data_IF_258650559090
#
_entry.id   IF_258650559090
#
_cell.length_a   1.000
_cell.length_b   1.000
_cell.length_c   1.000
_cell.angle_alpha   90.00
_cell.angle_beta   90.00
_cell.angle_gamma   90.00
#
_symmetry.space_group_name_H-M   'P 1'
#
loop_
_entity.id
_entity.type
_entity.pdbx_description
1 polymer ?
#
# COMPACT_ATOMS: atom_id res chain seq x y z
N UNK A 1 -9.48 -0.39 -24.77
CA UNK A 1 -8.58 0.19 -23.79
C UNK A 1 -8.46 2.16 -24.67
N UNK A 2 -8.14 2.89 -23.13
CA UNK A 2 -8.28 4.15 -23.67
C UNK A 2 -7.40 4.81 -23.24
N UNK A 3 -6.27 5.82 -23.60
CA UNK A 3 -5.51 6.47 -23.46
C UNK A 3 -3.65 6.49 -23.48
N UNK A 4 -2.80 7.02 -23.11
CA UNK A 4 -1.99 7.15 -23.85
C UNK A 4 -1.29 5.49 -24.25
N UNK A 5 -0.20 4.84 -24.63
CA UNK A 5 0.48 3.13 -24.46
C UNK A 5 1.40 3.66 -23.87
N UNK A 6 2.46 4.56 -23.39
CA UNK A 6 3.33 5.47 -22.80
C UNK A 6 3.18 6.43 -22.33
N UNK A 7 3.98 6.13 -20.53
CA UNK A 7 3.93 7.21 -19.71
C UNK A 7 5.06 7.21 -18.65
N UNK A 8 6.00 8.75 -18.72
CA UNK A 8 6.89 8.89 -17.74
C UNK A 8 6.54 8.92 -16.24
N UNK A 9 7.20 7.72 -15.51
CA UNK A 9 7.02 7.94 -14.08
C UNK A 9 7.25 9.10 -13.34
N UNK A 10 6.21 9.87 -12.45
CA UNK A 10 6.96 10.67 -11.45
C UNK A 10 7.81 10.41 -10.74
N UNK A 11 8.16 11.09 -9.24
CA UNK A 11 8.91 11.03 -8.55
C UNK A 11 8.72 10.00 -7.55
N UNK A 12 7.30 10.67 -7.34
CA UNK A 12 6.73 9.09 -6.43
C UNK A 12 6.76 7.69 -6.83
N UNK A 13 6.39 7.44 -8.25
CA UNK A 13 6.49 6.17 -9.19
C UNK A 13 7.85 5.81 -8.96
N UNK A 14 8.93 6.86 -9.55
CA UNK A 14 10.46 6.37 -9.73
C UNK A 14 10.67 5.86 -8.41
N UNK A 15 10.46 6.42 -7.17
CA UNK A 15 10.67 5.96 -6.00
C UNK A 15 10.22 4.71 -5.75
N UNK A 16 8.65 4.12 -5.90
CA UNK A 16 8.69 2.66 -5.79
C UNK A 16 9.10 1.88 -6.77
N UNK A 17 9.53 1.84 -8.42
CA UNK A 17 10.17 1.34 -9.09
C UNK A 17 11.57 0.94 -8.50
N UNK A 18 12.27 2.46 -7.84
CA UNK A 18 13.62 1.86 -7.63
C UNK A 18 13.50 1.08 -6.08
N UNK A 19 12.99 0.64 -5.11
CA UNK A 19 12.63 0.30 -4.41
C UNK A 19 12.26 -1.01 -4.27
N UNK A 20 11.94 -1.20 -5.44
CA UNK A 20 11.00 -2.60 -6.16
C UNK A 20 9.98 -3.48 -5.36
N UNK A 21 9.50 -2.49 -4.50
CA UNK A 21 8.44 -3.21 -3.58
C UNK A 21 7.03 -3.34 -4.57
N UNK A 22 6.66 -4.46 -4.42
CA UNK A 22 5.93 -5.56 -4.41
C UNK A 22 4.47 -5.62 -3.44
N UNK A 23 3.26 -5.51 -3.91
CA UNK A 23 1.92 -5.78 -2.98
C UNK A 23 1.44 -7.08 -3.27
N UNK A 24 1.05 -8.17 -2.23
CA UNK A 24 0.74 -9.19 -2.75
C UNK A 24 -1.25 -9.00 -1.97
N UNK A 25 -2.44 -9.81 -2.69
CA UNK A 25 -3.16 -10.08 -2.73
C UNK A 25 -3.15 -11.76 -2.76
N UNK A 26 -3.79 -12.55 -1.80
CA UNK A 26 -3.79 -13.82 -1.67
C UNK A 26 -5.46 -13.65 -1.75
N UNK A 27 -6.07 -14.73 -2.30
CA UNK A 27 -7.40 -15.54 -1.42
C UNK A 27 -7.73 -16.67 -1.94
N UNK A 28 -8.23 -17.50 -0.91
CA UNK A 28 -9.13 -18.50 -1.04
C UNK A 28 -10.18 -19.12 -1.61
N UNK A 29 -10.50 -19.78 -2.97
CA UNK A 29 -11.59 -19.65 -3.77
C UNK A 29 -11.69 -21.01 -3.77
N UNK A 30 -13.07 -21.27 -4.33
CA UNK A 30 -13.70 -22.64 -4.57
C UNK A 30 -12.97 -23.23 -5.95
N UNK A 31 -12.54 -24.20 -6.01
CA UNK A 31 -11.70 -24.59 -7.40
C UNK A 31 -12.36 -24.14 -8.25
N UNK A 32 -13.52 -24.14 -8.68
CA UNK A 32 -13.87 -23.95 -9.96
C UNK A 32 -14.34 -22.30 -10.28
N UNK A 33 -13.85 -21.68 -9.20
CA UNK A 33 -13.54 -20.14 -9.68
C UNK A 33 -12.11 -19.61 -9.66
N UNK A 34 -11.23 -20.40 -9.63
CA UNK A 34 -9.76 -20.25 -10.10
C UNK A 34 -9.59 -19.38 -11.17
N UNK A 35 -10.14 -20.13 -12.47
CA UNK A 35 -9.62 -20.30 -13.43
C UNK A 35 -10.70 -18.16 -13.98
N UNK A 36 -12.12 -18.12 -13.38
CA UNK A 36 -13.19 -17.06 -13.28
C UNK A 36 -12.08 -15.79 -12.87
N UNK A 37 -11.68 -16.12 -11.90
CA UNK A 37 -10.83 -15.06 -10.84
C UNK A 37 -9.55 -14.66 -11.73
N UNK A 38 -8.73 -15.65 -12.52
CA UNK A 38 -7.40 -15.30 -12.72
C UNK A 38 -7.83 -14.33 -13.87
N UNK A 39 -9.06 -14.99 -14.63
CA UNK A 39 -9.22 -14.49 -15.94
C UNK A 39 -9.80 -12.51 -15.61
N UNK A 40 -10.51 -12.73 -14.57
CA UNK A 40 -10.80 -11.19 -14.20
C UNK A 40 -9.70 -10.22 -13.75
N UNK A 41 -8.76 -10.71 -12.89
CA UNK A 41 -7.34 -10.05 -12.66
C UNK A 41 -6.87 -9.91 -13.97
N UNK A 42 -6.49 -10.84 -14.69
CA UNK A 42 -5.78 -10.04 -16.02
C UNK A 42 -6.61 -9.42 -16.68
N UNK A 43 -7.87 -8.96 -17.05
CA UNK A 43 -8.38 -8.10 -17.47
C UNK A 43 -8.38 -6.56 -17.09
N UNK A 44 -8.72 -6.60 -15.62
CA UNK A 44 -9.30 -5.60 -14.94
C UNK A 44 -7.73 -5.00 -14.36
N UNK A 45 -6.82 -5.40 -13.95
CA UNK A 45 -6.02 -4.85 -13.25
C UNK A 45 -4.66 -4.17 -14.35
N UNK A 46 -4.64 -2.74 -14.27
CA UNK A 46 -3.46 -2.36 -15.34
C UNK A 46 -2.34 -2.96 -15.11
N UNK A 47 -1.31 -3.50 -14.30
CA UNK A 47 -0.29 -3.91 -13.64
C UNK A 47 -0.42 -5.10 -15.08
N UNK A 48 -1.32 -5.72 -14.91
CA UNK A 48 -1.15 -6.68 -15.33
C UNK A 48 -0.52 -6.84 -17.19
N UNK A 49 -1.23 -5.16 -17.72
CA UNK A 49 -0.69 -5.12 -19.24
C UNK A 49 0.25 -3.45 -19.07
N UNK A 50 0.80 -2.93 -17.99
CA UNK A 50 2.42 -2.25 -18.28
C UNK A 50 3.18 -2.84 -17.73
N UNK A 51 4.32 -2.81 -18.35
CA UNK A 51 6.17 -2.94 -17.98
C UNK A 51 6.53 -1.82 -17.74
N UNK A 52 7.67 -1.11 -17.41
CA UNK A 52 8.44 -0.20 -17.10
C UNK A 52 9.48 -0.32 -17.91
N UNK A 53 10.17 0.26 -19.10
CA UNK A 53 11.45 0.17 -20.01
C UNK A 53 12.98 0.70 -19.26
N UNK A 54 12.58 0.93 -18.19
CA UNK A 54 13.94 1.82 -17.26
C UNK A 54 13.86 2.98 -17.75
N UNK A 55 12.68 3.80 -18.44
CA UNK A 55 12.60 4.99 -18.60
C UNK A 55 10.91 5.53 -18.37
N UNK A 56 10.34 4.79 -19.38
CA UNK A 56 9.31 4.98 -19.23
C UNK A 56 7.82 3.83 -19.17
N UNK A 57 6.57 3.81 -18.25
CA UNK A 57 5.49 3.02 -18.57
C UNK A 57 5.09 2.60 -19.64
N UNK A 58 5.45 1.09 -20.25
CA UNK A 58 4.71 0.85 -21.90
C UNK A 58 3.48 0.14 -21.43
N UNK A 59 2.49 0.52 -22.40
CA UNK A 59 1.56 -0.37 -22.49
C UNK A 59 1.77 -1.98 -23.33
N UNK A 60 0.77 -3.03 -23.26
CA UNK A 60 1.30 -4.48 -24.40
C UNK A 60 -0.26 -5.07 -24.03
N UNK A 61 -0.26 -5.66 -25.39
CA UNK A 61 -1.04 -6.25 -25.82
C UNK A 61 -0.97 -7.96 -25.41
N UNK A 62 0.45 -7.97 -24.73
CA UNK A 62 0.50 -9.39 -23.98
C UNK A 62 0.01 -10.15 -23.08
N UNK A 63 -0.48 -11.26 -22.76
CA UNK A 63 -0.91 -11.84 -21.74
C UNK A 63 -0.51 -11.53 -20.55
N UNK A 64 -1.02 -11.04 -19.17
CA UNK A 64 -0.37 -11.11 -17.79
C UNK A 64 0.30 -12.77 -17.70
N UNK A 65 1.27 -12.43 -17.35
CA UNK A 65 2.45 -13.52 -16.59
C UNK A 65 2.15 -14.50 -15.63
N UNK A 66 1.26 -15.51 -15.86
CA UNK A 66 0.64 -16.31 -15.35
C UNK A 66 1.23 -17.66 -14.77
N UNK A 67 1.10 -18.07 -13.59
CA UNK A 67 2.06 -19.13 -13.31
C UNK A 67 1.04 -20.18 -12.35
N UNK A 68 1.09 -21.55 -12.39
CA UNK A 68 0.56 -22.44 -11.29
C UNK A 68 2.20 -22.63 -9.95
N UNK A 69 1.11 -22.66 -9.40
CA UNK A 69 1.92 -22.75 -7.75
C UNK A 69 1.82 -24.48 -6.99
N UNK A 70 2.79 -25.05 -6.40
CA UNK A 70 2.42 -26.12 -5.70
C UNK A 70 0.79 -25.74 -4.93
N UNK A 71 0.45 -27.23 -4.89
CA UNK A 71 -1.52 -27.37 -4.36
C UNK A 71 -1.09 -27.56 -2.70
N UNK A 72 0.25 -27.26 -2.11
CA UNK A 72 0.80 -27.65 -0.66
C UNK A 72 0.67 -27.24 0.12
N UNK A 73 0.22 -25.75 -0.12
CA UNK A 73 0.52 -24.75 1.26
C UNK A 73 -0.95 -24.84 2.00
N UNK A 74 -0.50 -25.01 2.94
CA UNK A 74 -1.58 -25.10 4.40
C UNK A 74 -2.36 -23.79 4.50
N UNK A 75 -1.29 -22.76 4.36
CA UNK A 75 -1.51 -21.30 4.70
C UNK A 75 -1.64 -20.59 3.79
N UNK A 76 -2.52 -19.50 3.76
CA UNK A 76 -1.94 -18.65 2.18
C UNK A 76 -0.72 -17.73 2.67
N UNK A 77 -0.59 -17.67 3.89
CA UNK A 77 1.15 -16.73 3.83
C UNK A 77 2.10 -17.33 3.18
N UNK A 78 1.99 -18.65 3.61
CA UNK A 78 3.53 -19.84 2.69
C UNK A 78 3.55 -19.41 1.15
N UNK A 79 2.09 -19.61 0.67
CA UNK A 79 2.00 -19.55 -0.93
C UNK A 79 2.65 -17.92 -0.91
N UNK A 80 2.20 -16.93 -0.18
CA UNK A 80 2.20 -15.48 -0.77
C UNK A 80 4.10 -15.58 -0.53
N UNK A 81 4.82 -15.96 0.52
CA UNK A 81 6.03 -16.33 0.55
C UNK A 81 6.96 -16.74 -0.50
N UNK A 82 6.52 -17.89 -0.75
CA UNK A 82 6.51 -19.07 -2.18
C UNK A 82 6.78 -17.81 -3.31
N UNK A 83 5.38 -16.93 -3.85
CA UNK A 83 5.78 -16.14 -4.88
C UNK A 83 6.23 -14.94 -4.48
N UNK A 84 6.88 -14.09 -4.00
CA UNK A 84 7.10 -13.66 -3.34
C UNK A 84 8.70 -13.85 -3.97
N UNK A 85 8.93 -15.01 -3.64
CA UNK A 85 10.45 -15.79 -3.41
C UNK A 85 10.70 -16.54 -5.03
N UNK A 86 9.39 -16.58 -6.26
CA UNK A 86 9.83 -17.26 -7.36
C UNK A 86 9.24 -16.85 -8.28
N UNK A 87 8.05 -15.57 -8.05
CA UNK A 87 7.52 -15.78 -9.03
C UNK A 87 7.55 -14.05 -9.13
N UNK A 88 8.43 -13.15 -8.35
CA UNK A 88 8.25 -12.02 -8.56
C UNK A 88 9.05 -11.60 -9.30
N UNK A 89 8.77 -11.33 -11.02
CA UNK A 89 8.71 -10.68 -11.98
C UNK A 89 9.61 -9.45 -11.49
N UNK A 90 10.89 -9.62 -12.85
CA UNK A 90 11.26 -7.70 -13.30
C UNK A 90 10.44 -7.06 -13.65
N UNK A 91 10.35 -5.68 -13.34
CA UNK A 91 9.55 -4.56 -14.00
C UNK A 91 9.61 -4.37 -15.31
N UNK A 92 10.64 -4.57 -15.95
CA UNK A 92 10.91 -4.77 -17.21
C UNK A 92 10.02 -5.89 -18.15
N UNK A 93 9.40 -7.15 -17.36
CA UNK A 93 8.65 -7.31 -17.85
C UNK A 93 7.11 -7.30 -17.76
N UNK A 94 6.72 -7.01 -16.78
CA UNK A 94 5.67 -6.87 -16.61
C UNK A 94 5.45 -6.33 -14.91
N UNK A 95 4.99 -5.41 -14.41
CA UNK A 95 4.27 -4.67 -13.19
C UNK A 95 3.42 -5.46 -12.03
N UNK A 96 2.96 -6.71 -13.12
CA UNK A 96 1.90 -7.62 -12.74
C UNK A 96 2.70 -8.88 -12.97
N UNK A 97 1.88 -9.67 -12.15
CA UNK A 97 1.82 -11.30 -12.15
C UNK A 97 0.75 -11.88 -11.80
N UNK A 98 0.08 -13.41 -11.83
CA UNK A 98 -1.15 -13.73 -11.18
C UNK A 98 -0.21 -15.40 -11.20
N UNK A 99 -0.29 -15.78 -9.84
CA UNK A 99 0.26 -17.09 -9.34
C UNK A 99 -1.34 -17.96 -8.64
N UNK A 100 -1.64 -19.09 -9.27
CA UNK A 100 -2.79 -19.73 -8.61
C UNK A 100 -2.32 -21.20 -8.89
N UNK A 101 -2.71 -21.82 -7.79
CA UNK A 101 -3.00 -23.48 -7.66
C UNK A 101 -4.66 -23.96 -7.16
N UNK A 102 -5.15 -25.15 -6.62
CA UNK A 102 -6.20 -25.80 -7.05
C UNK A 102 -7.67 -24.72 -6.52
N UNK A 103 -7.24 -23.71 -5.32
CA UNK A 103 -8.15 -22.94 -4.73
C UNK A 103 -7.43 -22.04 -3.79
N UNK A 104 -6.97 -21.13 -4.58
CA UNK A 104 -5.86 -20.35 -4.31
C UNK A 104 -5.53 -19.13 -5.19
N UNK A 105 -5.36 -18.36 -5.38
CA UNK A 105 -5.67 -17.05 -6.62
C UNK A 105 -4.46 -15.82 -5.50
N UNK A 106 -3.21 -15.31 -5.89
CA UNK A 106 -2.55 -14.87 -5.60
C UNK A 106 -2.21 -13.83 -6.99
N UNK A 107 -2.82 -12.37 -6.62
CA UNK A 107 -2.26 -11.12 -7.38
C UNK A 107 -0.83 -10.85 -7.02
N UNK A 108 0.17 -10.55 -7.74
CA UNK A 108 1.47 -9.87 -7.23
C UNK A 108 1.88 -8.48 -8.36
N UNK A 109 1.71 -7.42 -7.35
CA UNK A 109 1.99 -6.73 -8.18
C UNK A 109 3.13 -5.39 -7.38
N UNK A 110 3.67 -4.84 -8.44
CA UNK A 110 4.36 -3.71 -7.91
C UNK A 110 3.85 -2.44 -7.55
N UNK A 111 4.54 -1.68 -6.32
CA UNK A 111 3.68 -0.61 -5.42
C UNK A 111 3.47 0.61 -6.65
N UNK A 112 4.86 0.48 -7.79
CA UNK A 112 4.26 1.69 -8.65
C UNK A 112 2.56 1.27 -9.28
N UNK A 113 2.44 0.43 -9.41
CA UNK A 113 1.08 0.44 -10.41
C UNK A 113 -0.30 -0.42 -9.51
N UNK A 114 -0.14 -0.37 -7.84
CA UNK A 114 -1.01 -1.15 -6.82
C UNK A 114 -0.94 -0.34 -5.10
N UNK A 115 -1.57 -0.31 -4.60
CA UNK A 115 -1.41 0.26 -3.32
C UNK A 115 -2.72 -0.76 -2.50
N UNK A 116 -2.40 -0.82 -0.96
CA UNK A 116 -3.54 -1.09 -0.31
C UNK A 116 -4.91 -0.69 -1.01
N UNK A 117 -5.34 0.40 -1.46
CA UNK A 117 -6.91 0.75 -1.07
C UNK A 117 -6.75 0.08 -2.70
N UNK A 118 -6.02 -0.29 -3.85
CA UNK A 118 -6.44 -0.82 -5.03
C UNK A 118 -6.74 -2.55 -5.27
N UNK A 119 -5.46 -3.13 -3.97
CA UNK A 119 -5.91 -4.36 -3.21
C UNK A 119 -7.24 -4.43 -2.73
N UNK A 120 -7.48 -3.49 -1.82
CA UNK A 120 -8.81 -3.97 -1.33
C UNK A 120 -10.10 -3.68 -2.67
N UNK A 121 -10.42 -2.85 -3.30
CA UNK A 121 -11.05 -2.58 -4.82
C UNK A 121 -10.84 -4.00 -5.51
N UNK A 122 -9.87 -4.49 -5.47
CA UNK A 122 -10.17 -5.78 -6.47
C UNK A 122 -10.26 -7.04 -5.86
N UNK A 123 -10.32 -6.70 -4.25
CA UNK A 123 -10.93 -8.17 -3.38
C UNK A 123 -12.38 -7.66 -3.40
N UNK A 124 -12.99 -6.18 -3.27
CA UNK A 124 -14.61 -6.21 -3.42
C UNK A 124 -14.87 -6.51 -4.73
N UNK A 125 -14.00 -6.29 -5.66
CA UNK A 125 -14.63 -6.65 -7.32
C UNK A 125 -14.61 -8.51 -7.46
N UNK A 126 -13.39 -9.12 -6.83
CA UNK A 126 -13.57 -10.60 -7.18
C UNK A 126 -14.58 -11.57 -6.26
N UNK A 127 -14.86 -10.71 -4.85
CA UNK A 127 -16.14 -10.97 -4.67
C UNK A 127 -17.68 -10.24 -4.48
N UNK A 128 -17.86 -9.69 -6.00
CA UNK A 128 -19.18 -8.77 -6.48
C UNK A 128 -19.77 -8.29 -5.91
N UNK A 129 -18.78 -7.34 -4.79
CA UNK A 129 -19.21 -5.94 -4.46
C UNK A 129 -19.35 -5.06 -5.34
N UNK A 130 -20.01 -3.81 -5.58
CA UNK A 130 -19.80 -3.13 -6.31
C UNK A 130 -18.29 -2.21 -6.07
N UNK A 131 -17.96 -1.87 -6.95
CA UNK A 131 -16.91 -1.19 -7.37
C UNK A 131 -16.56 0.27 -8.60
N UNK A 132 -16.04 0.69 -8.41
CA UNK A 132 -16.06 1.82 -9.56
C UNK A 132 -15.60 1.64 -10.60
N UNK A 133 -16.41 2.39 -11.56
CA UNK A 133 -16.17 2.41 -13.36
C UNK A 133 -14.74 1.65 -13.63
N UNK A 134 -14.95 0.86 -14.29
CA UNK A 134 -13.69 0.83 -15.31
C UNK A 134 -14.26 1.95 -16.59
N UNK A 135 -12.82 2.37 -16.92
CA UNK A 135 -12.64 2.78 -17.57
C UNK A 135 -11.45 2.54 -18.74
N UNK A 136 -10.97 1.21 -18.62
CA UNK A 136 -10.43 0.78 -19.26
C UNK A 136 -9.19 1.00 -19.93
N UNK A 137 -8.47 2.13 -19.00
CA UNK A 137 -7.60 2.92 -19.37
C UNK A 137 -6.21 1.30 -19.26
N UNK A 138 -5.15 2.24 -20.23
CA UNK A 138 -4.31 1.49 -21.12
C UNK A 138 -2.77 1.80 -19.95
N UNK A 139 -2.81 2.81 -18.93
CA UNK A 139 -1.90 3.16 -18.04
C UNK A 139 -2.35 3.95 -16.87
N UNK A 140 -2.15 3.84 -15.91
CA UNK A 140 -2.55 4.09 -14.74
C UNK A 140 -2.40 5.77 -14.58
N UNK A 141 -3.32 6.63 -14.07
CA UNK A 141 -2.94 7.60 -13.67
C UNK A 141 -2.22 8.12 -12.38
N UNK A 142 -1.91 9.00 -12.68
CA UNK A 142 -0.28 9.39 -11.37
C UNK A 142 -1.04 10.08 -10.71
N UNK A 143 -0.32 9.50 -9.41
CA UNK A 143 -0.85 10.55 -8.25
C UNK A 143 -1.13 12.24 -8.18
N UNK A 144 -0.15 12.80 -9.03
CA UNK A 144 -0.33 13.99 -9.13
C UNK A 144 -1.36 15.01 -10.04
N UNK A 145 -1.32 13.79 -11.25
CA UNK A 145 -2.43 13.86 -12.09
C UNK A 145 -3.88 14.24 -11.52
N UNK A 146 -3.96 13.39 -10.90
CA UNK A 146 -5.44 12.54 -10.19
C UNK A 146 -5.93 13.57 -9.28
N UNK A 147 -4.69 14.45 -8.82
CA UNK A 147 -5.49 14.88 -7.61
C UNK A 147 -4.03 16.60 -7.34
N UNK A 148 -4.59 17.03 -8.99
CA UNK A 148 -3.97 18.51 -9.17
C UNK A 148 -4.75 19.39 -8.75
N UNK A 149 -6.00 19.50 -8.45
CA UNK A 149 -6.87 20.30 -8.65
C UNK A 149 -7.06 20.69 -6.80
N UNK A 150 -6.58 19.50 -5.74
CA UNK A 150 -6.33 19.12 -4.27
C UNK A 150 -5.29 19.70 -4.45
N UNK A 151 -4.20 19.35 -4.84
CA UNK A 151 -2.53 19.50 -4.77
C UNK A 151 -2.27 20.87 -4.47
N UNK A 152 -2.76 21.93 -6.23
CA UNK A 152 -2.77 23.55 -6.37
C UNK A 152 -3.43 24.27 -5.14
N UNK A 153 -4.24 23.90 -4.63
CA UNK A 153 -5.30 24.30 -3.33
C UNK A 153 -4.25 24.06 -1.77
N UNK A 154 -2.91 22.88 -1.73
CA UNK A 154 -2.84 22.85 -0.02
C UNK A 154 -1.30 23.39 0.17
N UNK A 155 -1.68 23.88 1.34
CA UNK A 155 -0.52 25.23 1.89
C UNK A 155 -0.64 24.29 3.62
N UNK A 156 0.71 24.54 4.33
CA UNK A 156 0.97 24.35 5.47
C UNK A 156 2.24 23.05 5.28
N UNK A 157 2.73 23.24 6.69
CA UNK A 157 3.25 22.15 7.07
C UNK A 157 3.18 20.95 7.24
N UNK A 158 3.88 20.04 6.88
CA UNK A 158 4.05 18.27 7.24
C UNK A 158 4.53 18.14 8.56
N UNK A 159 3.94 16.82 9.53
CA UNK A 159 4.68 15.91 10.09
C UNK A 159 5.53 15.25 9.50
N UNK A 160 6.24 14.83 9.92
CA UNK A 160 7.43 13.76 9.29
C UNK A 160 8.13 12.99 10.26
N UNK A 161 8.25 13.56 11.47
CA UNK A 161 8.73 12.83 13.05
C UNK A 161 7.36 11.65 13.58
N UNK A 162 8.36 10.63 13.39
CA UNK A 162 8.05 9.20 13.96
C UNK A 162 8.86 8.76 14.97
N UNK A 163 8.35 8.21 15.93
CA UNK A 163 9.13 7.68 17.00
C UNK A 163 10.03 6.95 16.46
N UNK A 164 11.70 7.36 17.05
CA UNK A 164 12.32 6.72 16.37
C UNK A 164 13.05 5.48 16.79
N UNK A 165 13.81 4.79 16.37
CA UNK A 165 13.87 3.32 16.81
C UNK A 165 15.70 3.32 17.25
N UNK A 166 15.96 4.12 18.11
CA UNK A 166 17.38 3.98 18.77
C UNK A 166 17.81 2.82 19.23
N UNK A 167 19.17 2.41 18.25
CA UNK A 167 19.96 1.21 18.50
C UNK A 167 19.25 0.13 17.45
N UNK A 168 18.65 0.12 16.00
CA UNK A 168 18.36 -0.78 15.47
C UNK A 168 19.90 -1.31 15.21
N UNK A 169 20.53 -2.33 15.60
CA UNK A 169 20.99 -3.22 14.53
C UNK A 169 20.65 -3.39 13.35
N UNK A 170 21.91 -3.27 12.09
CA UNK A 170 21.44 -3.69 10.73
C UNK A 170 21.15 -5.07 11.45
N UNK A 171 20.58 -5.74 11.15
CA UNK A 171 20.57 -7.36 10.69
C UNK A 171 21.51 -7.78 9.23
N UNK A 172 21.96 -8.11 9.28
CA UNK A 172 23.04 -8.67 8.06
C UNK A 172 22.68 -9.08 7.24
N UNK A 173 22.21 -8.60 5.82
CA UNK A 173 21.42 -8.59 4.80
C UNK A 173 21.16 -10.22 3.72
N UNK A 174 19.73 -10.10 3.71
CA UNK A 174 19.47 -11.07 2.73
C UNK A 174 17.90 -11.68 2.64
N UNK A 175 16.99 -10.88 3.74
CA UNK A 175 15.68 -11.38 3.41
C UNK A 175 15.05 -9.96 3.09
N UNK A 176 14.57 -9.99 1.84
CA UNK A 176 13.81 -9.10 0.91
C UNK A 176 12.83 -9.08 2.03
N UNK A 177 12.47 -8.00 2.13
CA UNK A 177 11.34 -7.22 3.42
C UNK A 177 11.13 -8.62 5.05
N UNK A 178 11.23 -8.00 5.89
CA UNK A 178 11.17 -8.33 6.96
C UNK A 178 10.02 -8.34 7.45
N UNK A 179 9.10 -9.14 6.80
CA UNK A 179 7.70 -9.71 7.26
C UNK A 179 7.90 -10.19 8.75
N UNK A 180 7.64 -9.35 9.81
CA UNK A 180 7.61 -10.10 11.04
C UNK A 180 6.01 -10.33 11.05
N UNK A 181 5.95 -11.74 10.82
CA UNK A 181 4.10 -11.79 10.93
C UNK A 181 4.15 -11.92 12.21
N UNK A 182 2.78 -11.40 13.09
CA UNK A 182 2.73 -12.30 14.64
C UNK A 182 1.21 -12.56 14.44
N UNK A 183 1.08 -14.04 14.14
CA UNK A 183 0.40 -14.54 13.79
C UNK A 183 -0.70 -14.38 15.42
N UNK A 184 -1.67 -13.71 15.84
CA UNK A 184 -2.58 -14.34 16.63
C UNK A 184 -4.03 -14.65 15.98
N UNK A 185 -4.32 -15.77 17.04
CA UNK A 185 -5.63 -16.59 16.45
C UNK A 185 -6.75 -15.41 16.56
N UNK A 186 -6.87 -15.00 15.83
CA UNK A 186 -8.67 -14.03 15.79
C UNK A 186 -9.64 -15.09 15.62
N UNK A 187 -9.90 -15.12 17.07
CA UNK A 187 -11.32 -15.70 17.95
C UNK A 187 -12.44 -14.84 17.95
N UNK A 188 -12.25 -13.87 17.68
CA UNK A 188 -13.32 -12.80 17.70
C UNK A 188 -13.28 -11.89 16.52
N UNK A 189 -14.07 -11.14 16.09
CA UNK A 189 -13.96 -9.77 14.84
C UNK A 189 -13.22 -8.75 15.35
N UNK A 190 -12.12 -8.64 14.55
CA UNK A 190 -11.41 -7.79 15.14
C UNK A 190 -11.77 -6.45 14.91
N UNK A 191 -12.12 -5.55 16.12
CA UNK A 191 -12.57 -4.03 16.01
C UNK A 191 -11.22 -3.25 16.39
N UNK A 192 -11.43 -1.80 15.69
CA UNK A 192 -10.04 -0.55 15.74
C UNK A 192 -9.12 -1.36 15.52
N UNK A 193 -8.79 -2.04 14.26
CA UNK A 193 -7.36 -2.62 13.71
C UNK A 193 -6.29 -1.14 13.60
N UNK A 194 -6.78 -0.46 12.99
CA UNK A 194 -5.97 0.63 12.95
C UNK A 194 -5.19 1.33 13.82
N UNK A 195 -5.80 1.34 15.27
CA UNK A 195 -5.60 1.74 16.50
C UNK A 195 -4.77 0.90 16.86
N UNK A 196 -4.95 -0.54 16.85
CA UNK A 196 -3.79 -1.84 17.76
C UNK A 196 -2.81 -1.61 16.83
N UNK A 197 -2.40 -1.17 15.88
CA UNK A 197 -1.50 -1.26 14.76
C UNK A 197 -0.82 0.04 14.93
N UNK A 198 -1.14 1.31 15.25
CA UNK A 198 -0.31 2.46 15.67
C UNK A 198 -0.34 2.07 16.87
N UNK A 199 -0.52 1.43 17.87
CA UNK A 199 -0.57 1.29 19.39
C UNK A 199 0.74 0.05 19.38
N UNK A 200 0.57 -1.43 18.41
CA UNK A 200 1.65 -1.91 18.33
C UNK A 200 2.65 -1.38 18.00
N UNK A 201 2.87 -0.68 16.99
CA UNK A 201 3.77 -0.16 16.53
C UNK A 201 4.90 0.66 17.42
N UNK A 202 3.87 1.79 17.80
CA UNK A 202 4.54 2.71 18.99
C UNK A 202 5.31 2.03 20.01
N UNK A 203 4.24 1.34 20.99
CA UNK A 203 4.51 0.73 22.30
C UNK A 203 5.95 -0.42 22.01
N UNK A 204 6.27 -1.30 20.52
CA UNK A 204 7.47 -1.96 20.15
C UNK A 204 8.41 -0.83 19.93
N UNK A 205 8.53 -0.15 19.11
CA UNK A 205 9.59 1.39 19.21
C UNK A 205 10.18 1.38 20.47
N UNK A 206 9.30 1.96 21.48
CA UNK A 206 9.51 2.42 23.29
C UNK A 206 9.99 0.96 23.55
N UNK A 207 9.43 -0.09 23.86
CA UNK A 207 10.54 -0.89 23.77
C UNK A 207 11.39 -1.56 23.55
N UNK A 208 11.96 -1.26 22.00
CA UNK A 208 13.02 -1.35 21.99
C UNK A 208 14.08 -0.22 22.55
N UNK A 209 13.59 0.66 22.62
CA UNK A 209 14.09 1.87 22.79
C UNK A 209 14.39 1.96 24.55
N UNK A 210 14.40 1.04 25.51
CA UNK A 210 13.61 1.02 26.98
C UNK A 210 13.58 2.44 27.10
N UNK A 211 12.52 3.12 26.25
CA UNK A 211 12.00 4.34 26.99
C UNK A 211 10.69 4.93 26.59
N UNK A 212 9.68 4.68 26.69
CA UNK A 212 8.35 5.56 26.32
C UNK A 212 8.84 7.12 25.63
N UNK A 213 9.28 7.37 24.21
CA UNK A 213 9.43 8.52 23.87
C UNK A 213 8.05 9.29 23.17
N UNK A 214 8.64 10.06 22.20
CA UNK A 214 7.78 10.26 21.32
C UNK A 214 6.37 9.56 20.76
N UNK A 215 5.29 9.74 20.76
CA UNK A 215 4.24 8.65 20.41
C UNK A 215 3.50 8.86 19.01
N UNK A 216 4.51 9.09 18.04
CA UNK A 216 4.02 9.28 16.74
C UNK A 216 4.12 7.87 15.75
N UNK A 217 2.95 7.61 15.01
CA UNK A 217 3.24 6.68 14.33
C UNK A 217 3.09 7.02 12.89
N UNK A 218 3.40 6.72 11.68
CA UNK A 218 3.63 6.91 10.58
C UNK A 218 2.44 5.91 9.71
N UNK A 219 1.51 6.57 8.89
CA UNK A 219 0.56 5.92 8.19
C UNK A 219 0.55 5.83 6.78
N UNK A 220 0.16 4.79 6.10
CA UNK A 220 -0.51 5.09 4.60
C UNK A 220 -1.60 5.33 4.76
N UNK A 221 -1.99 6.07 3.81
CA UNK A 221 -3.54 7.01 3.75
C UNK A 221 -4.09 6.93 2.38
N UNK A 222 -5.59 5.69 2.01
CA UNK A 222 -5.96 5.71 0.82
C UNK A 222 -6.57 7.53 0.45
N UNK A 223 -5.65 7.54 -0.17
CA UNK A 223 -5.42 9.35 -1.22
C UNK A 223 -6.92 8.92 -1.56
N UNK A 224 -6.71 8.48 -2.33
CA UNK A 224 -8.81 8.33 -3.34
C UNK A 224 -9.43 9.03 -2.73
N UNK A 225 -10.15 8.98 -1.49
CA UNK A 225 -10.69 9.97 -0.27
C UNK A 225 -10.78 10.87 -0.83
N UNK A 226 -10.01 12.49 -1.73
CA UNK A 226 -9.70 13.45 -1.86
C UNK A 226 -10.29 13.71 -3.09
N UNK A 227 -10.56 12.36 -3.99
CA UNK A 227 -11.23 12.27 -5.58
C UNK A 227 -12.21 12.32 -5.69
N UNK A 228 -13.09 13.37 -6.87
CA UNK A 228 -14.45 13.22 -6.81
C UNK A 228 -15.16 12.35 -7.48
N UNK A 229 -14.00 11.06 -8.91
CA UNK A 229 -14.98 10.35 -9.20
C UNK A 229 -13.42 8.72 -9.40
N UNK A 230 -12.99 8.39 -8.57
CA UNK A 230 -12.22 7.03 -8.41
C UNK A 230 -12.45 6.60 -9.40
N UNK A 231 -11.43 5.84 -9.94
CA UNK A 231 -11.85 4.56 -10.72
C UNK A 231 -10.84 3.30 -10.94
N UNK A 232 -10.65 2.16 -12.03
CA UNK A 232 -9.60 1.23 -12.15
C UNK A 232 -8.23 1.89 -12.54
N UNK A 233 -8.12 3.27 -13.05
CA UNK A 233 -6.80 3.47 -13.50
C UNK A 233 -5.74 4.49 -12.46
N UNK A 234 -6.59 4.84 -11.31
CA UNK A 234 -6.00 5.29 -9.88
C UNK A 234 -5.61 3.70 -9.28
N UNK A 235 -4.29 3.64 -10.09
CA UNK A 235 -3.63 2.08 -8.73
C UNK A 235 -2.79 2.54 -8.25
N UNK A 236 -1.54 3.74 -7.82
CA UNK A 236 -1.10 3.78 -6.47
C UNK A 236 -1.48 5.13 -5.84
N UNK A 237 -2.21 5.54 -5.88
CA UNK A 237 -3.01 6.66 -4.81
C UNK A 237 -2.79 6.71 -3.31
N UNK A 238 -1.81 6.31 -2.70
CA UNK A 238 -1.60 6.79 -1.41
C UNK A 238 -0.98 7.68 -0.83
N UNK A 239 -0.84 7.94 0.58
CA UNK A 239 -0.36 9.28 0.93
C UNK A 239 0.27 8.50 2.75
N UNK A 240 1.01 9.75 3.46
CA UNK A 240 1.26 9.15 4.03
C UNK A 240 0.91 10.23 4.94
N UNK A 241 0.37 9.89 6.61
CA UNK A 241 0.29 11.23 7.41
C UNK A 241 0.88 10.33 8.61
N UNK A 242 1.47 11.31 9.79
CA UNK A 242 1.68 10.78 11.23
C UNK A 242 0.96 11.34 12.22
N UNK A 243 -0.18 9.88 13.03
CA UNK A 243 -0.54 10.41 13.90
C UNK A 243 -0.01 10.48 15.25
N UNK A 244 0.40 11.27 16.72
CA UNK A 244 0.79 11.78 17.29
C UNK A 244 -0.12 11.88 18.61
N UNK A 245 0.05 11.33 19.61
CA UNK A 245 -0.71 11.64 20.51
C UNK A 245 -0.88 12.95 21.62
N UNK A 246 0.22 13.03 21.02
CA UNK A 246 0.57 14.91 22.12
C UNK A 246 1.21 14.81 23.40
N UNK A 247 1.15 13.69 23.73
CA UNK A 247 1.63 13.72 25.57
C UNK A 247 2.70 14.32 25.84
N UNK A 248 2.62 15.15 27.14
CA UNK A 248 4.11 15.15 27.76
C UNK A 248 4.11 13.86 28.40
N UNK A 249 5.75 13.51 27.85
CA UNK A 249 6.54 12.43 28.90
C UNK A 249 6.38 12.49 30.51
N UNK A 250 6.68 14.13 30.71
CA UNK A 250 6.90 14.40 32.25
C UNK A 250 5.34 14.90 32.87
N UNK A 251 4.36 14.45 32.53
CA UNK A 251 3.17 15.18 33.25
C UNK A 251 1.94 14.06 33.21
N UNK A 252 1.74 13.67 31.79
CA UNK A 252 0.74 13.01 31.52
C UNK A 252 0.55 11.66 31.63
N UNK A 253 2.03 11.57 31.19
CA UNK A 253 2.08 9.60 30.59
C UNK A 253 1.76 8.45 31.32
N UNK A 254 2.66 8.81 33.05
CA UNK A 254 2.37 8.29 34.16
C UNK A 254 0.84 7.27 34.24
N UNK A 255 -0.13 8.39 33.89
CA UNK A 255 -1.05 7.70 34.27
C UNK A 255 -2.44 7.24 33.28
N UNK A 256 -1.66 7.47 31.84
CA UNK A 256 -2.98 7.35 30.74
C UNK A 256 -2.77 5.67 30.21
N UNK A 257 -4.33 5.43 30.01
CA UNK A 257 -4.10 3.59 30.10
C UNK A 257 -4.32 3.72 28.36
N UNK A 258 -3.90 2.56 28.06
CA UNK A 258 -4.09 2.39 26.76
C UNK A 258 -5.51 2.42 25.61
N UNK A 259 -6.05 2.74 26.22
CA UNK A 259 -7.46 3.04 25.78
C UNK A 259 -7.59 4.14 25.32
N UNK A 260 -6.37 4.88 26.18
CA UNK A 260 -6.45 6.56 26.26
C UNK A 260 -5.79 7.24 25.14
N UNK A 261 -4.76 6.69 25.05
CA UNK A 261 -3.65 6.37 24.33
C UNK A 261 -4.51 6.29 22.70
N UNK A 262 -4.80 5.41 22.80
CA UNK A 262 -5.11 4.62 21.10
C UNK A 262 -6.58 5.77 20.86
N UNK A 263 -7.36 6.50 21.65
CA UNK A 263 -7.79 7.63 21.43
C UNK A 263 -7.24 8.51 20.79
N UNK A 264 -6.40 9.54 21.68
CA UNK A 264 -5.79 10.43 21.02
C UNK A 264 -5.31 9.95 19.87
N UNK A 265 -4.60 8.92 19.47
CA UNK A 265 -4.32 8.64 18.31
C UNK A 265 -4.99 8.40 17.35
N UNK A 266 -6.10 7.85 17.49
CA UNK A 266 -7.03 7.78 16.59
C UNK A 266 -7.80 9.51 16.38
N UNK A 267 -7.70 10.33 17.24
CA UNK A 267 -8.23 11.70 17.27
C UNK A 267 -7.15 12.63 16.15
N UNK A 268 -6.16 12.47 16.49
CA UNK A 268 -5.15 12.88 15.51
C UNK A 268 -4.80 12.30 14.67
N UNK A 269 -4.69 11.58 14.28
CA UNK A 269 -4.94 10.59 12.84
C UNK A 269 -6.46 11.59 11.99
N UNK A 270 -7.40 11.45 12.57
CA UNK A 270 -8.86 12.20 11.90
C UNK A 270 -9.02 13.47 12.02
N UNK A 271 -8.21 14.44 13.03
CA UNK A 271 -8.13 15.55 12.51
C UNK A 271 -6.99 16.06 11.53
N UNK A 272 -5.92 15.24 11.42
CA UNK A 272 -4.72 15.43 10.29
C UNK A 272 -5.29 14.93 8.77
N UNK A 273 -6.26 14.06 8.95
CA UNK A 273 -7.08 13.22 7.68
C UNK A 273 -8.28 14.63 6.96
N UNK A 274 -8.76 15.20 8.10
CA UNK A 274 -9.70 16.69 7.71
C UNK A 274 -9.29 17.71 7.08
N UNK A 275 -7.67 17.70 7.60
CA UNK A 275 -7.07 19.47 7.71
C UNK A 275 -6.11 18.81 6.49
N UNK A 276 -6.01 17.71 5.58
CA UNK A 276 -5.61 17.79 4.09
C UNK A 276 -4.44 17.58 4.15
N UNK A 277 -3.42 16.47 5.83
CA UNK A 277 -2.00 16.67 5.84
C UNK A 277 -2.03 15.57 4.96
N UNK A 278 -2.25 14.25 3.87
CA UNK A 278 -2.27 13.55 3.36
C UNK A 278 -1.90 14.10 1.97
N UNK A 279 -2.87 15.20 1.65
CA UNK A 279 -2.76 16.03 0.25
C UNK A 279 -1.50 16.92 0.52
N UNK A 280 -0.86 17.66 1.41
CA UNK A 280 0.19 18.18 1.94
C UNK A 280 1.56 17.01 1.70
N UNK A 281 1.58 15.85 2.56
CA UNK A 281 2.59 15.06 2.12
C UNK A 281 3.09 14.88 0.80
N UNK A 282 1.66 14.43 -0.26
CA UNK A 282 2.20 14.42 -1.83
C UNK A 282 2.77 15.74 -2.39
N UNK A 283 2.12 16.73 -2.06
CA UNK A 283 2.48 17.92 -2.68
C UNK A 283 4.32 18.40 -2.41
N UNK A 284 4.08 17.65 -1.32
CA UNK A 284 5.90 17.96 -0.32
C UNK A 284 6.65 16.94 -1.38
N UNK A 285 6.13 16.34 -1.61
CA UNK A 285 7.13 14.88 -1.70
C UNK A 285 7.67 15.08 -3.38
N UNK A 286 6.38 15.69 -4.04
CA UNK A 286 6.70 16.07 -5.35
C UNK A 286 7.45 17.58 -5.67
N UNK A 287 7.28 18.43 -4.74
CA UNK A 287 8.04 19.78 -4.91
C UNK A 287 9.52 19.38 -4.74
N UNK A 288 9.97 18.59 -3.40
CA UNK A 288 11.02 18.60 -2.91
C UNK A 288 12.27 17.62 -3.68
N UNK A 289 11.63 16.63 -4.05
CA UNK A 289 11.91 15.67 -5.56
C UNK A 289 12.33 16.50 -6.40
N UNK A 290 11.80 17.27 -7.39
CA UNK A 290 11.99 18.43 -8.01
C UNK A 290 12.13 19.92 -7.59
N UNK A 291 13.14 20.90 -7.17
CA UNK A 291 12.89 21.92 -7.40
C UNK A 291 12.44 22.58 -8.84
N UNK A 292 11.70 23.87 -8.59
CA UNK A 292 11.30 24.22 -9.93
C UNK A 292 12.62 24.37 -10.58
N UNK A 293 12.79 24.34 -11.82
CA UNK A 293 14.01 24.54 -12.99
C UNK A 293 13.11 25.84 -13.48
#
# INVERSE_FOLDING_TARGET
MIGPSTMLPNAFEKLQLSVGCYVQLAVKVKNNKVSEIVNEISKKCIGCRTLFDGKNYVYTDQPCPTYQIPDKFPHLEEANKFVAKNHTIPESTRLASICYNKDTVIFNCNHSSSDGGYMKMLLDHVCGRETPKDTQAKIHTSIIDALSDQLANTNGKISTMTTPIRNYRKKQEKEYAIYTLIEFPIKEKMSKVTEKMMLAATLSASAYNKMLTSIASQLAVNARRYMKNPDWSHCNIDSLIVADAHTSIVTKYAKLIIDELSALLRKDMQEKLNNGEALRSVNHLYKRTYPKQ
#
